data_IF_279840728767
#
_entry.id   IF_279840728767
#
_cell.length_a   1.000
_cell.length_b   1.000
_cell.length_c   1.000
_cell.angle_alpha   90.00
_cell.angle_beta   90.00
_cell.angle_gamma   90.00
#
_symmetry.space_group_name_H-M   'P 1'
#
loop_
_entity.id
_entity.type
_entity.pdbx_description
1 polymer ?
#
# COMPACT_ATOMS: atom_id res chain seq x y z
N UNK A 1 -1.31 -13.51 -2.30
CA UNK A 1 -2.27 -14.71 -3.05
C UNK A 1 -1.44 -16.18 -2.89
N UNK A 2 -2.86 -17.33 -3.46
CA UNK A 2 -1.45 -18.43 -3.37
C UNK A 2 -0.90 -18.14 -5.07
N UNK A 3 0.20 -19.01 -4.85
CA UNK A 3 0.73 -19.06 -5.89
C UNK A 3 0.47 -19.62 -7.19
N UNK A 4 0.04 -19.15 -8.24
CA UNK A 4 -0.82 -19.94 -9.50
C UNK A 4 -0.16 -19.54 -10.70
N UNK A 5 -0.47 -20.38 -12.00
CA UNK A 5 0.59 -20.05 -13.37
C UNK A 5 0.19 -18.81 -13.82
N UNK A 6 0.99 -17.95 -13.78
CA UNK A 6 0.71 -16.75 -14.39
C UNK A 6 -0.57 -16.18 -15.47
N UNK A 7 -0.72 -17.60 -16.47
CA UNK A 7 -1.62 -17.13 -17.15
C UNK A 7 -2.99 -18.09 -17.29
N UNK A 8 -3.02 -18.74 -16.35
CA UNK A 8 -3.94 -19.90 -15.87
C UNK A 8 -5.62 -19.60 -16.68
N UNK A 9 -5.59 -18.09 -16.80
CA UNK A 9 -7.42 -18.15 -17.38
C UNK A 9 -6.95 -17.85 -18.28
N UNK A 10 -5.89 -17.45 -19.18
CA UNK A 10 -5.82 -17.52 -20.42
C UNK A 10 -5.77 -18.65 -21.31
N UNK A 11 -4.64 -19.41 -20.34
CA UNK A 11 -4.47 -20.37 -21.34
C UNK A 11 -5.68 -21.52 -20.91
N UNK A 12 -6.22 -21.73 -20.27
CA UNK A 12 -7.55 -22.69 -19.76
C UNK A 12 -8.67 -22.32 -20.54
N UNK A 13 -8.98 -20.82 -20.64
CA UNK A 13 -9.58 -20.63 -21.64
C UNK A 13 -9.96 -21.23 -23.06
N UNK A 14 -8.58 -21.16 -23.49
CA UNK A 14 -8.08 -21.41 -25.03
C UNK A 14 -8.45 -23.01 -25.51
N UNK A 15 -7.85 -23.81 -24.41
CA UNK A 15 -7.98 -24.70 -24.47
C UNK A 15 -9.15 -25.66 -24.18
N UNK A 16 -10.24 -25.00 -23.06
CA UNK A 16 -11.39 -25.41 -22.92
C UNK A 16 -12.59 -25.04 -24.18
N UNK A 17 -12.15 -23.88 -24.77
CA UNK A 17 -12.44 -23.84 -26.46
C UNK A 17 -12.32 -24.69 -27.35
N UNK A 18 -11.05 -24.89 -27.72
CA UNK A 18 -10.92 -25.79 -28.83
C UNK A 18 -10.97 -26.91 -28.66
N UNK A 19 -10.13 -27.79 -27.83
CA UNK A 19 -9.68 -29.55 -27.20
C UNK A 19 -10.51 -29.67 -25.95
N UNK A 20 -11.59 -29.11 -26.08
CA UNK A 20 -12.27 -29.44 -24.44
C UNK A 20 -12.61 -31.24 -24.07
N UNK A 21 -12.29 -31.80 -25.50
CA UNK A 21 -12.85 -33.46 -25.59
C UNK A 21 -11.57 -34.16 -25.18
N UNK A 22 -10.23 -33.14 -24.96
CA UNK A 22 -9.00 -33.74 -24.22
C UNK A 22 -9.17 -33.99 -22.91
N UNK A 23 -9.84 -32.86 -22.39
CA UNK A 23 -10.03 -32.74 -21.26
C UNK A 23 -10.58 -33.08 -20.20
N UNK A 24 -10.32 -34.07 -19.22
CA UNK A 24 -11.78 -35.31 -18.78
C UNK A 24 -12.22 -33.81 -17.49
N UNK A 25 -13.50 -34.34 -17.85
CA UNK A 25 -14.46 -33.49 -16.86
C UNK A 25 -14.37 -31.75 -17.40
N UNK A 26 -14.77 -31.46 -18.59
CA UNK A 26 -14.72 -30.30 -18.53
C UNK A 26 -15.24 -29.24 -17.98
N UNK A 27 -16.44 -29.27 -17.87
CA UNK A 27 -17.35 -29.00 -16.97
C UNK A 27 -17.19 -28.71 -15.89
N UNK A 28 -16.64 -29.34 -15.56
CA UNK A 28 -16.03 -29.17 -13.59
C UNK A 28 -14.94 -28.57 -13.58
N UNK A 29 -14.14 -28.33 -14.62
CA UNK A 29 -12.87 -27.66 -14.77
C UNK A 29 -12.82 -25.90 -14.80
N UNK A 30 -14.18 -25.89 -15.70
CA UNK A 30 -14.92 -24.59 -16.19
C UNK A 30 -15.68 -23.97 -14.58
N UNK A 31 -15.95 -24.89 -14.22
CA UNK A 31 -16.82 -24.41 -12.54
C UNK A 31 -15.82 -24.43 -11.43
N UNK A 32 -14.92 -24.68 -11.53
CA UNK A 32 -13.35 -24.91 -10.25
C UNK A 32 -12.82 -23.57 -10.61
N UNK A 33 -12.70 -23.19 -12.51
CA UNK A 33 -11.82 -21.79 -12.72
C UNK A 33 -12.75 -20.55 -12.08
N UNK A 34 -13.89 -20.46 -12.45
CA UNK A 34 -15.26 -20.05 -11.93
C UNK A 34 -14.96 -19.13 -10.71
N UNK A 35 -14.72 -20.52 -9.89
CA UNK A 35 -14.68 -20.08 -8.25
C UNK A 35 -13.78 -19.93 -7.45
N UNK A 36 -12.41 -19.99 -8.14
CA UNK A 36 -11.14 -19.57 -8.09
C UNK A 36 -10.94 -17.70 -8.61
N UNK A 37 -11.77 -17.93 -9.71
CA UNK A 37 -11.89 -16.58 -9.96
C UNK A 37 -12.74 -15.31 -9.42
N UNK A 38 -13.72 -15.96 -8.95
CA UNK A 38 -14.48 -15.12 -7.80
C UNK A 38 -13.84 -14.85 -6.77
N UNK A 39 -13.48 -15.49 -5.89
CA UNK A 39 -12.80 -15.84 -4.67
C UNK A 39 -11.42 -14.82 -4.72
N UNK A 40 -10.74 -15.02 -5.73
CA UNK A 40 -9.72 -14.11 -6.19
C UNK A 40 -10.06 -12.58 -6.15
N UNK A 41 -11.16 -12.28 -7.15
CA UNK A 41 -11.71 -11.11 -7.23
C UNK A 41 -12.08 -10.26 -6.07
N UNK A 42 -12.78 -11.04 -4.88
CA UNK A 42 -13.27 -10.84 -4.05
C UNK A 42 -11.90 -10.34 -2.96
N UNK A 43 -10.79 -11.19 -3.19
CA UNK A 43 -9.82 -10.98 -2.36
C UNK A 43 -9.23 -9.43 -2.95
N UNK A 44 -9.03 -9.19 -3.91
CA UNK A 44 -8.63 -8.02 -4.62
C UNK A 44 -9.32 -6.74 -4.69
N UNK A 45 -10.86 -6.92 -4.36
CA UNK A 45 -11.94 -5.47 -3.90
C UNK A 45 -11.55 -5.67 -2.42
N UNK A 46 -11.32 -6.23 -1.07
CA UNK A 46 -10.34 -6.64 -0.06
C UNK A 46 -9.48 -5.74 -0.30
N UNK A 47 -8.40 -6.08 -0.84
CA UNK A 47 -6.90 -5.29 -1.24
C UNK A 47 -6.94 -3.82 -1.37
N UNK A 48 -8.39 -3.56 -2.22
CA UNK A 48 -8.03 -1.79 -2.71
C UNK A 48 -8.54 -0.94 -1.79
N UNK A 49 -8.89 -1.50 -0.41
CA UNK A 49 -9.06 -0.93 0.65
C UNK A 49 -7.45 0.08 1.61
N UNK A 50 -7.07 -1.07 0.84
CA UNK A 50 -4.99 -0.52 1.55
C UNK A 50 -4.46 0.14 0.64
N UNK A 51 -4.98 0.83 -0.46
CA UNK A 51 -4.40 1.75 -1.45
C UNK A 51 -4.12 3.37 -1.20
N UNK A 52 -2.77 3.40 -1.13
CA UNK A 52 -2.36 4.28 -1.11
C UNK A 52 -1.18 5.55 -2.07
N UNK A 53 -0.91 6.78 -1.97
CA UNK A 53 -0.15 7.28 -3.25
C UNK A 53 1.39 6.62 -3.20
N UNK A 54 1.83 5.74 -2.49
CA UNK A 54 3.12 5.38 -2.43
C UNK A 54 2.80 3.92 -2.73
N UNK A 55 2.30 2.78 -2.23
CA UNK A 55 2.77 1.77 -2.41
C UNK A 55 1.75 0.64 -2.59
N UNK A 56 1.29 -0.22 -3.59
CA UNK A 56 0.04 -1.17 -3.05
C UNK A 56 0.79 -2.89 -3.43
N UNK A 57 0.78 -3.70 -2.30
CA UNK A 57 1.32 -4.83 -2.28
C UNK A 57 0.34 -5.87 -3.16
N UNK A 58 0.54 -6.44 -4.08
CA UNK A 58 -0.72 -7.67 -4.01
C UNK A 58 0.33 -8.46 -4.79
N UNK A 59 0.62 -9.58 -4.66
CA UNK A 59 1.53 -10.54 -4.91
C UNK A 59 1.20 -11.76 -5.63
N UNK A 60 1.00 -12.10 -6.80
CA UNK A 60 0.52 -13.32 -7.35
C UNK A 60 -0.99 -13.30 -8.24
N UNK A 61 -0.74 -11.90 -8.82
CA UNK A 61 -1.87 -12.23 -9.34
C UNK A 61 -1.86 -12.35 -10.97
N UNK A 62 -2.41 -12.67 -11.57
CA UNK A 62 -2.61 -13.17 -13.30
C UNK A 62 -2.20 -11.99 -13.99
N UNK A 63 -2.16 -12.50 -15.21
CA UNK A 63 -1.77 -11.30 -16.20
C UNK A 63 -3.15 -10.86 -16.66
N UNK A 64 -4.60 -11.70 -16.95
CA UNK A 64 -5.67 -11.19 -16.67
C UNK A 64 -6.03 -10.43 -15.76
N UNK A 65 -5.91 -10.63 -14.48
CA UNK A 65 -6.29 -10.28 -13.57
C UNK A 65 -5.80 -8.47 -13.36
N UNK A 66 -4.21 -9.03 -13.48
CA UNK A 66 -3.86 -7.92 -13.70
C UNK A 66 -4.11 -6.43 -14.89
N UNK A 67 -4.82 -6.74 -15.84
CA UNK A 67 -4.88 -6.19 -16.90
C UNK A 67 -6.58 -5.35 -17.30
N UNK A 68 -7.13 -6.11 -16.13
CA UNK A 68 -8.51 -5.67 -15.58
C UNK A 68 -8.11 -4.52 -14.79
N UNK A 69 -7.67 -4.49 -13.76
CA UNK A 69 -7.20 -3.74 -12.41
C UNK A 69 -6.40 -2.30 -13.07
N UNK A 70 -5.64 -2.54 -14.19
CA UNK A 70 -4.70 -1.77 -14.58
C UNK A 70 -5.53 -0.05 -14.77
N UNK A 71 -6.67 -0.14 -16.04
CA UNK A 71 -7.29 1.15 -15.91
C UNK A 71 -7.43 1.96 -14.37
N UNK A 72 -8.35 0.84 -13.69
CA UNK A 72 -8.57 1.83 -12.26
C UNK A 72 -7.34 2.59 -11.59
N UNK A 73 -6.14 1.35 -11.21
CA UNK A 73 -4.87 1.71 -10.69
C UNK A 73 -4.34 3.00 -11.45
N UNK A 74 -4.15 2.85 -13.00
CA UNK A 74 -3.25 4.37 -13.03
C UNK A 74 -4.23 5.76 -12.75
N UNK A 75 -5.65 5.60 -12.96
CA UNK A 75 -6.62 6.49 -12.46
C UNK A 75 -6.48 7.11 -11.27
N UNK A 76 -6.57 6.13 -9.98
CA UNK A 76 -6.65 6.27 -8.55
C UNK A 76 -4.96 6.27 -7.64
N UNK A 77 -4.04 5.88 -8.51
CA UNK A 77 -3.11 6.49 -7.64
C UNK A 77 -2.72 7.51 -8.45
N UNK A 78 -2.81 8.29 -9.33
CA UNK A 78 -2.53 9.73 -10.33
C UNK A 78 -3.59 10.55 -9.13
N UNK A 79 -4.69 10.45 -8.86
CA UNK A 79 -5.44 11.00 -8.22
C UNK A 79 -4.55 11.16 -6.37
N UNK A 80 -4.48 10.40 -6.08
CA UNK A 80 -4.05 10.34 -4.31
C UNK A 80 -2.46 11.02 -4.70
N UNK A 81 -2.04 10.76 -6.08
CA UNK A 81 -0.61 11.72 -5.69
C UNK A 81 -0.87 13.07 -5.81
N UNK A 82 -1.88 13.37 -7.22
CA UNK A 82 -2.21 14.56 -7.03
C UNK A 82 -3.24 15.54 -5.32
N UNK A 83 -3.40 14.35 -4.81
CA UNK A 83 -3.85 14.76 -3.64
C UNK A 83 -3.13 14.86 -1.94
N UNK A 84 -1.62 14.11 -2.51
CA UNK A 84 -0.82 14.02 -1.24
C UNK A 84 -0.17 15.13 -1.20
N UNK A 85 -0.04 15.98 -0.02
CA UNK A 85 0.76 16.90 0.45
C UNK A 85 2.13 16.33 0.56
N UNK A 86 2.77 15.84 0.71
CA UNK A 86 3.87 15.37 0.31
C UNK A 86 4.24 14.93 -1.08
N UNK A 87 4.08 14.95 -1.98
CA UNK A 87 4.02 14.10 -3.23
C UNK A 87 4.69 15.05 -4.12
N UNK A 88 5.01 16.28 -3.90
CA UNK A 88 6.27 17.24 -4.08
C UNK A 88 7.46 17.14 -3.38
N UNK A 89 7.49 16.88 -2.28
CA UNK A 89 8.71 16.34 -1.75
C UNK A 89 9.05 14.60 -1.46
N UNK A 90 8.27 13.53 -1.92
CA UNK A 90 8.70 12.66 -3.01
C UNK A 90 9.29 12.70 -4.24
N UNK A 91 8.52 13.68 -5.16
CA UNK A 91 9.04 13.79 -6.42
C UNK A 91 10.32 14.50 -6.59
N UNK A 92 10.86 15.53 -5.75
CA UNK A 92 12.45 15.81 -5.68
C UNK A 92 12.79 14.68 -4.86
N UNK A 93 12.43 14.19 -4.61
CA UNK A 93 13.38 12.80 -3.57
C UNK A 93 13.49 11.81 -4.76
N UNK A 94 12.41 11.58 -5.76
CA UNK A 94 12.99 10.36 -6.25
C UNK A 94 13.56 11.23 -7.58
N UNK A 95 13.22 12.48 -8.23
CA UNK A 95 14.37 13.31 -9.06
C UNK A 95 15.91 13.19 -8.48
N UNK A 96 15.61 13.50 -7.28
CA UNK A 96 17.35 13.92 -6.76
C UNK A 96 18.09 12.16 -6.40
N UNK A 97 17.54 11.17 -5.84
CA UNK A 97 17.79 9.92 -5.97
C UNK A 97 18.38 9.47 -7.27
N UNK A 98 17.08 9.72 -8.57
CA UNK A 98 17.58 9.29 -10.00
C UNK A 98 18.77 10.11 -10.64
N UNK A 99 19.04 11.37 -9.75
CA UNK A 99 20.03 12.18 -10.29
C UNK A 99 21.43 12.13 -9.54
N UNK A 100 21.20 11.76 -8.55
CA UNK A 100 22.59 11.33 -7.59
C UNK A 100 22.11 10.32 -6.24
N UNK A 101 22.37 9.50 -6.81
CA UNK A 101 22.20 8.09 -5.51
C UNK A 101 22.86 8.22 -4.50
N UNK A 102 24.12 8.33 -4.58
CA UNK A 102 25.30 8.38 -3.90
C UNK A 102 25.13 9.07 -3.06
N UNK A 103 24.61 10.72 -3.56
CA UNK A 103 24.96 11.90 -2.32
C UNK A 103 23.71 11.86 -1.66
N UNK A 104 22.32 11.17 -2.07
CA UNK A 104 21.57 11.06 -1.55
C UNK A 104 21.50 9.81 -0.35
N UNK A 105 22.50 8.96 -0.86
CA UNK A 105 22.54 8.11 0.44
C UNK A 105 23.50 8.39 1.17
N UNK A 106 24.47 9.08 1.04
CA UNK A 106 25.07 9.76 2.32
C UNK A 106 24.46 11.03 2.93
N UNK A 107 23.70 12.00 2.20
CA UNK A 107 23.05 12.59 3.70
C UNK A 107 22.08 11.78 4.19
N UNK A 108 21.32 10.66 3.65
CA UNK A 108 20.53 10.42 4.31
C UNK A 108 21.17 9.86 5.72
N UNK A 109 22.73 8.83 5.27
CA UNK A 109 23.15 8.75 6.31
C UNK A 109 24.21 9.90 7.70
N UNK A 110 24.12 11.12 6.75
CA UNK A 110 24.27 12.15 7.75
C UNK A 110 22.85 12.70 8.55
N UNK A 111 21.92 12.35 8.15
CA UNK A 111 20.45 13.00 8.55
C UNK A 111 20.24 14.25 8.20
N UNK A 112 20.54 14.16 7.34
CA UNK A 112 20.24 15.52 6.12
C UNK A 112 18.79 15.44 5.36
N UNK A 113 18.59 14.33 5.50
CA UNK A 113 17.13 14.02 4.81
C UNK A 113 15.83 14.61 5.73
N UNK A 114 15.23 15.55 5.62
CA UNK A 114 14.30 16.46 6.65
C UNK A 114 13.89 17.57 6.51
N UNK A 115 13.57 18.44 5.41
CA UNK A 115 13.09 19.47 5.02
C UNK A 115 12.73 20.31 6.50
N UNK A 116 12.45 21.33 7.13
CA UNK A 116 12.24 21.99 7.99
C UNK A 116 10.92 21.57 8.39
N UNK A 117 11.01 21.53 9.83
CA UNK A 117 9.35 21.22 10.73
C UNK A 117 9.18 23.22 10.41
N UNK A 118 8.71 23.51 9.95
CA UNK A 118 7.21 24.54 10.20
C UNK A 118 6.69 24.32 11.57
N UNK A 119 7.64 25.36 12.82
CA UNK A 119 6.42 24.94 13.94
C UNK A 119 5.39 25.77 14.25
N UNK A 120 4.33 24.60 13.70
CA UNK A 120 3.28 24.78 14.61
C UNK A 120 3.54 24.51 16.18
N UNK A 121 3.59 25.94 16.81
CA UNK A 121 3.20 26.12 18.45
C UNK A 121 1.96 25.19 18.61
N UNK A 122 2.24 23.96 19.10
CA UNK A 122 0.98 23.37 20.29
C UNK A 122 1.37 23.73 21.52
N UNK A 123 0.37 24.72 21.89
CA UNK A 123 0.79 25.32 23.30
C UNK A 123 1.03 24.91 24.64
N UNK A 124 2.07 24.62 25.26
CA UNK A 124 2.11 23.56 26.24
C UNK A 124 1.91 25.11 27.76
N UNK A 125 0.76 25.25 27.66
CA UNK A 125 0.12 25.99 28.82
C UNK A 125 0.83 26.24 30.02
N UNK A 126 1.76 26.27 30.34
CA UNK A 126 2.54 26.58 31.95
C UNK A 126 1.44 28.14 32.69
N UNK A 127 1.13 26.81 33.71
CA UNK A 127 1.00 27.70 35.30
C UNK A 127 1.77 27.17 35.91
N UNK A 128 2.65 27.68 36.48
CA UNK A 128 3.28 27.74 37.68
C UNK A 128 2.85 29.06 38.97
N UNK A 129 2.18 28.11 39.78
CA UNK A 129 1.40 28.85 41.10
C UNK A 129 2.42 28.45 42.37
N UNK A 130 3.64 28.89 42.72
CA UNK A 130 4.22 28.94 43.69
C UNK A 130 3.14 29.13 45.23
N UNK A 131 3.24 28.11 46.24
CA UNK A 131 2.66 28.89 47.25
C UNK A 131 2.98 27.63 48.51
N UNK A 132 3.77 29.03 49.38
CA UNK A 132 4.78 28.42 50.83
C UNK A 132 3.63 28.10 51.79
N UNK A 133 4.10 26.97 52.79
CA UNK A 133 3.95 26.75 54.20
C UNK A 133 2.61 26.18 54.54
N UNK A 134 2.58 25.50 55.50
CA UNK A 134 3.12 25.06 56.91
C UNK A 134 2.56 23.53 56.80
N UNK A 135 3.23 22.55 57.70
CA UNK A 135 3.15 22.14 59.30
C UNK A 135 1.71 21.29 59.46
N UNK A 136 1.97 19.83 60.23
CA UNK A 136 1.82 19.56 61.08
C UNK A 136 1.06 17.67 60.37
N UNK A 137 2.02 16.49 61.08
CA UNK A 137 1.43 15.56 61.54
C UNK A 137 0.23 14.91 62.13
N UNK A 138 0.39 13.76 61.97
CA UNK A 138 0.28 12.43 62.42
C UNK A 138 -0.18 10.84 61.93
N UNK A 139 0.59 10.27 62.65
CA UNK A 139 0.20 8.14 62.11
C UNK A 139 -1.35 7.96 62.73
N UNK A 140 -1.25 6.97 61.82
CA UNK A 140 -2.02 5.79 62.36
C UNK A 140 -3.73 5.80 61.62
N UNK A 141 -4.22 4.48 60.90
CA UNK A 141 -4.19 3.30 60.92
C UNK A 141 -4.60 2.54 60.54
#
# INVERSE_FOLDING_TARGET
>A
FSDLPRDYLEVSKVLLEVASDDVPAPDRVRLLLKDIREARQAKVREGLAAINAVHLGMPNLSTLELSELRPFFSLAFTRLRDLDPQAEAHREAEEWWMRDPAGCMDAARRGEVGGKRDGASFGAGGRGGRGDREGTEMSGL
#
